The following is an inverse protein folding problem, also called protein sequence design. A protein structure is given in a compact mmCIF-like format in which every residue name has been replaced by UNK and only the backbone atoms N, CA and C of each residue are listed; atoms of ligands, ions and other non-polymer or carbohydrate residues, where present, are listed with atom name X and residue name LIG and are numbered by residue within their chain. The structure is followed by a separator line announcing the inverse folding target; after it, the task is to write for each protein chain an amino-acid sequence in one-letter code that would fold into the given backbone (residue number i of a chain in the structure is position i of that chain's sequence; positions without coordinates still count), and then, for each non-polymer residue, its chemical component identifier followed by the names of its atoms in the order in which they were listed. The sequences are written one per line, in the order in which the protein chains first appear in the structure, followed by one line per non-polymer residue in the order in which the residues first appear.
data_IF_441101682862
#
_entry.id   IF_441101682862
#
_cell.length_a   1.000
_cell.length_b   1.000
_cell.length_c   1.000
_cell.angle_alpha   90.00
_cell.angle_beta   90.00
_cell.angle_gamma   90.00
#
_symmetry.space_group_name_H-M   'P 1'
#
loop_
_entity.id
_entity.type
_entity.pdbx_description
1 polymer ?
#
# COMPACT_ATOMS: atom_id res chain seq x y z
N UNK A 1 14.17 19.10 2.11
CA UNK A 1 13.73 17.52 2.13
C UNK A 1 12.25 17.50 1.41
N UNK A 2 12.12 17.12 0.26
CA UNK A 2 10.18 16.61 -0.25
C UNK A 2 10.35 15.37 -0.57
N UNK A 3 8.71 14.46 0.05
CA UNK A 3 8.74 13.66 -0.83
C UNK A 3 7.40 13.67 -2.06
N UNK A 4 7.57 12.57 -2.84
CA UNK A 4 6.61 12.28 -3.51
C UNK A 4 5.52 12.29 -2.60
N UNK A 5 5.24 11.28 -1.39
CA UNK A 5 4.42 10.46 -0.47
C UNK A 5 4.91 10.02 0.52
N UNK A 6 4.10 10.26 1.61
CA UNK A 6 4.68 9.84 3.04
C UNK A 6 3.32 8.56 3.39
N UNK A 7 3.86 7.16 3.92
CA UNK A 7 3.03 6.30 4.42
C UNK A 7 3.01 6.81 5.68
N UNK A 8 1.29 6.53 6.17
CA UNK A 8 1.31 6.68 7.32
C UNK A 8 0.14 5.58 7.69
N UNK A 9 0.38 4.40 8.94
CA UNK A 9 -0.08 3.43 9.07
C UNK A 9 -1.28 3.82 10.33
N UNK A 10 -2.45 3.70 9.97
CA UNK A 10 -3.61 4.24 10.74
C UNK A 10 -3.42 3.09 11.61
N UNK A 11 -3.45 1.77 11.12
CA UNK A 11 -3.54 0.26 11.93
C UNK A 11 -2.43 -0.77 10.94
N UNK A 12 -1.89 -1.57 12.00
CA UNK A 12 -1.20 -2.62 11.74
C UNK A 12 -1.89 -4.12 11.52
N UNK A 13 -3.73 -3.51 12.12
CA UNK A 13 -4.56 -4.84 12.16
C UNK A 13 -5.03 -4.49 10.74
N UNK A 14 -5.23 -6.29 10.07
CA UNK A 14 -5.64 -6.45 8.81
C UNK A 14 -6.62 -7.39 9.16
N UNK A 15 -6.63 -8.23 9.98
CA UNK A 15 -7.75 -9.40 10.11
C UNK A 15 -7.18 -10.54 9.10
N UNK A 16 -6.21 -10.86 8.65
CA UNK A 16 -6.03 -11.70 7.35
C UNK A 16 -4.56 -12.17 7.05
N UNK A 17 -4.45 -13.36 7.37
CA UNK A 17 -3.27 -13.95 7.58
C UNK A 17 -2.72 -14.29 5.60
N UNK A 18 -2.54 -13.19 4.85
CA UNK A 18 -2.38 -13.89 3.63
C UNK A 18 -0.91 -14.22 3.51
N UNK A 19 -0.68 -15.15 2.72
CA UNK A 19 0.60 -15.98 2.64
C UNK A 19 1.70 -15.03 1.84
N UNK A 20 1.29 -14.17 1.66
CA UNK A 20 2.85 -13.12 0.49
C UNK A 20 2.55 -12.13 1.59
N UNK A 21 2.30 -11.90 2.72
CA UNK A 21 2.35 -10.69 3.69
C UNK A 21 3.60 -11.02 4.77
N UNK A 22 3.88 -10.43 5.39
CA UNK A 22 5.62 -10.44 6.29
C UNK A 22 4.96 -11.06 7.65
N UNK A 23 5.54 -11.80 8.15
CA UNK A 23 4.64 -12.10 9.66
C UNK A 23 4.84 -11.20 10.40
N UNK A 24 3.57 -11.16 11.08
CA UNK A 24 3.53 -9.61 12.21
C UNK A 24 4.17 -9.49 13.68
N UNK A 25 5.13 -8.82 13.77
CA UNK A 25 5.83 -9.10 15.19
C UNK A 25 5.45 -8.12 16.19
N UNK A 26 5.16 -6.70 15.54
CA UNK A 26 4.66 -6.09 16.48
C UNK A 26 2.98 -5.97 16.65
N UNK A 27 3.06 -5.80 18.41
CA UNK A 27 1.20 -6.20 18.50
C UNK A 27 0.36 -5.14 18.40
N UNK A 28 -0.74 -5.69 18.03
CA UNK A 28 -2.02 -4.89 17.43
C UNK A 28 -1.94 -3.59 18.15
N UNK A 29 -2.25 -2.57 17.07
CA UNK A 29 -2.05 -1.52 17.40
C UNK A 29 -3.04 -0.36 15.87
N UNK A 30 -3.72 0.52 16.26
CA UNK A 30 -4.43 2.02 15.82
C UNK A 30 -3.91 2.82 16.44
N UNK A 31 -3.16 3.82 15.31
CA UNK A 31 -3.24 5.20 15.69
C UNK A 31 -4.39 5.85 16.01
N UNK A 32 -4.28 6.95 17.23
CA UNK A 32 -5.42 7.45 17.80
C UNK A 32 -5.24 9.23 16.68
N UNK A 33 -6.64 9.32 16.38
CA UNK A 33 -7.06 10.21 15.54
C UNK A 33 -6.14 11.90 16.06
N UNK A 34 -6.08 11.79 16.78
CA UNK A 34 -5.43 12.97 17.70
C UNK A 34 -4.29 13.23 17.25
N UNK A 35 -3.43 12.00 17.81
CA UNK A 35 -1.59 11.60 17.20
C UNK A 35 -1.61 11.76 15.44
N UNK A 36 -2.85 11.09 14.83
CA UNK A 36 -2.99 11.21 13.60
C UNK A 36 -3.00 12.63 12.88
N UNK A 37 -3.27 13.76 13.49
CA UNK A 37 -3.50 14.79 13.29
C UNK A 37 -2.31 15.73 13.70
N UNK A 38 -1.83 15.39 14.54
CA UNK A 38 -0.36 15.69 14.93
C UNK A 38 0.74 15.88 13.62
N UNK A 39 0.65 14.17 13.33
CA UNK A 39 1.61 13.79 12.31
C UNK A 39 1.34 14.15 10.97
N UNK A 40 0.16 14.52 10.58
CA UNK A 40 -0.19 15.19 9.69
C UNK A 40 0.40 16.47 9.34
N UNK A 41 0.00 17.49 10.40
CA UNK A 41 0.68 18.85 10.91
C UNK A 41 1.82 18.79 9.91
N UNK A 42 2.55 17.83 10.69
CA UNK A 42 3.86 17.60 10.53
C UNK A 42 4.50 17.32 8.94
N UNK A 43 3.93 16.58 8.30
CA UNK A 43 3.80 15.48 6.96
C UNK A 43 3.70 17.18 6.01
N UNK A 44 3.10 18.07 5.98
CA UNK A 44 2.53 18.48 4.93
C UNK A 44 3.87 19.09 4.60
N UNK A 45 4.35 19.61 5.86
CA UNK A 45 5.80 20.66 5.45
C UNK A 45 6.77 19.57 4.17
N UNK A 46 6.44 18.19 4.09
CA UNK A 46 7.24 17.39 3.09
C UNK A 46 6.34 16.87 2.38
N UNK A 47 5.37 16.76 1.84
CA UNK A 47 4.26 16.27 0.73
C UNK A 47 3.19 16.76 0.99
N UNK A 48 2.66 16.67 0.25
CA UNK A 48 0.50 16.98 -0.33
C UNK A 48 0.16 15.19 -0.40
N UNK A 49 0.57 14.72 -0.53
CA UNK A 49 -0.07 12.95 -0.54
C UNK A 49 0.22 12.00 0.61
N UNK A 50 -0.80 11.56 1.33
CA UNK A 50 -0.17 10.48 1.75
C UNK A 50 -0.78 8.98 1.68
N UNK A 51 -0.07 7.82 1.80
CA UNK A 51 -0.87 6.53 1.97
C UNK A 51 -1.57 5.72 3.23
N UNK A 52 -2.50 5.56 3.33
CA UNK A 52 -2.67 5.15 4.87
C UNK A 52 -2.89 3.51 5.26
N UNK A 53 -1.49 3.17 4.75
CA UNK A 53 -1.32 1.99 5.04
C UNK A 53 0.32 1.64 4.91
N UNK A 54 0.51 0.29 5.78
CA UNK A 54 2.22 0.10 5.97
C UNK A 54 1.51 -1.85 5.54
N UNK A 55 1.40 -2.86 6.76
CA UNK A 55 0.94 -3.99 6.33
C UNK A 55 -0.63 -3.99 7.00
N UNK A 56 -1.16 -3.09 7.63
CA UNK A 56 -2.55 -3.11 7.73
C UNK A 56 -3.81 -2.56 6.82
N UNK A 57 -4.98 -2.88 7.63
CA UNK A 57 -6.08 -2.40 6.46
C UNK A 57 -6.36 -0.99 6.86
N UNK A 58 -6.92 -0.13 6.35
CA UNK A 58 -7.15 1.19 6.54
C UNK A 58 -9.05 0.81 6.94
N UNK A 59 -9.56 -0.16 5.89
CA UNK A 59 -10.86 -0.06 5.88
C UNK A 59 -11.05 -0.93 7.43
N UNK A 60 -10.39 -1.45 7.91
CA UNK A 60 -10.72 -2.20 9.14
C UNK A 60 -11.66 -0.96 10.52
N UNK A 61 -11.03 0.09 10.39
CA UNK A 61 -11.63 0.96 10.88
C UNK A 61 -12.84 1.64 10.48
N UNK A 62 -13.88 1.80 11.49
CA UNK A 62 -15.31 2.06 11.66
C UNK A 62 -15.37 3.58 11.45
N UNK A 63 -14.40 3.98 12.03
CA UNK A 63 -14.17 5.63 12.00
C UNK A 63 -13.23 6.15 10.95
N UNK A 64 -12.95 5.48 10.21
CA UNK A 64 -12.04 6.14 8.96
C UNK A 64 -12.43 7.49 8.52
N UNK A 65 -13.81 7.83 8.79
CA UNK A 65 -13.77 9.36 7.95
C UNK A 65 -13.12 10.55 8.63
N UNK A 66 -13.09 9.91 9.75
CA UNK A 66 -12.61 11.10 11.11
C UNK A 66 -10.96 11.22 10.87
N UNK A 67 -10.39 10.39 10.17
CA UNK A 67 -8.81 10.31 9.49
C UNK A 67 -8.90 11.47 7.83
N UNK A 68 -10.05 11.01 7.39
CA UNK A 68 -9.91 11.59 6.18
C UNK A 68 -10.65 13.15 6.09
N UNK A 69 -11.12 12.92 7.06
CA UNK A 69 -11.88 14.98 7.45
C UNK A 69 -10.65 15.61 7.97
N UNK A 70 -9.25 14.65 8.57
CA UNK A 70 -8.25 15.62 9.02
C UNK A 70 -7.49 15.84 7.92
N UNK A 71 -7.09 15.16 7.14
CA UNK A 71 -6.41 15.29 5.81
C UNK A 71 -6.78 16.72 4.90
N UNK A 72 -8.49 16.59 4.87
CA UNK A 72 -9.18 17.80 4.32
C UNK A 72 -8.33 18.91 4.57
N UNK A 73 -8.90 19.04 6.03
CA UNK A 73 -8.43 19.66 6.64
C UNK A 73 -7.03 20.33 6.84
N UNK A 74 -5.86 19.97 6.34
CA UNK A 74 -4.78 20.01 6.01
C UNK A 74 -4.77 20.19 4.23
N UNK A 75 -5.26 20.13 3.56
CA UNK A 75 -5.67 19.93 2.43
C UNK A 75 -4.87 18.93 1.77
N UNK A 76 -4.76 17.85 1.87
CA UNK A 76 -4.12 16.70 2.11
C UNK A 76 -4.85 15.40 1.43
N UNK A 77 -3.96 14.63 0.19
CA UNK A 77 -4.45 13.74 -0.71
C UNK A 77 -4.12 12.45 -0.18
N UNK A 78 -5.01 11.77 -0.22
CA UNK A 78 -4.46 10.11 0.50
C UNK A 78 -5.00 9.11 -1.32
N UNK A 79 -3.66 7.75 -0.76
CA UNK A 79 -4.15 6.22 -1.62
C UNK A 79 -4.48 5.66 -0.02
N UNK A 80 -5.56 5.36 -0.46
CA UNK A 80 -6.23 4.27 0.44
C UNK A 80 -5.44 2.85 -0.08
N UNK A 81 -5.22 1.46 0.52
CA UNK A 81 -4.56 0.13 -0.02
C UNK A 81 -5.48 -0.63 0.83
N UNK A 82 -6.31 -1.82 0.50
CA UNK A 82 -6.98 -2.75 1.00
C UNK A 82 -7.40 -3.95 0.56
N UNK A 83 -7.47 -5.19 1.55
CA UNK A 83 -7.86 -6.62 1.07
C UNK A 83 -9.01 -6.58 0.15
N UNK A 84 -10.06 -5.28 0.04
CA UNK A 84 -11.45 -6.15 -0.31
C UNK A 84 -12.72 -6.35 0.60
N UNK A 85 -12.29 -6.52 2.01
CA UNK A 85 -13.08 -7.70 2.76
C UNK A 85 -13.84 -6.69 3.41
N UNK A 86 -13.45 -5.66 3.90
CA UNK A 86 -13.98 -4.50 4.46
C UNK A 86 -14.68 -3.04 3.72
N UNK A 87 -15.07 -3.54 2.43
CA UNK A 87 -15.46 -2.40 1.87
C UNK A 87 -17.05 -2.39 2.64
N UNK A 88 -17.85 -3.40 2.93
CA UNK A 88 -18.91 -2.92 3.05
C UNK A 88 -19.32 -2.55 4.37
N UNK A 89 -18.14 -2.21 5.51
CA UNK A 89 -18.20 -1.38 6.65
C UNK A 89 -18.07 0.06 5.86
N UNK A 90 -18.00 0.63 4.86
CA UNK A 90 -18.21 1.71 4.46
C UNK A 90 -19.41 2.19 3.95
N UNK A 91 -19.78 3.46 3.86
CA UNK A 91 -20.65 3.80 3.05
C UNK A 91 -20.10 4.83 1.85
N UNK A 92 -20.42 4.76 0.62
CA UNK A 92 -19.45 5.47 -0.54
C UNK A 92 -18.89 6.96 -0.55
N UNK A 93 -19.78 7.61 0.83
CA UNK A 93 -19.35 8.98 0.88
C UNK A 93 -17.73 8.85 1.33
N UNK A 94 -18.10 7.66 2.56
CA UNK A 94 -16.58 7.74 3.02
C UNK A 94 -15.34 7.35 1.78
N UNK A 95 -15.41 6.35 0.95
CA UNK A 95 -15.00 5.65 0.26
C UNK A 95 -14.86 6.87 -0.91
N UNK A 96 -15.26 7.72 -1.63
CA UNK A 96 -15.02 8.85 -2.07
C UNK A 96 -15.03 10.04 -1.60
N UNK A 97 -14.57 9.92 -0.84
CA UNK A 97 -13.88 11.45 0.47
C UNK A 97 -13.67 11.92 -0.65
N UNK A 98 -13.35 13.60 -0.74
CA UNK A 98 -12.42 14.17 -1.13
C UNK A 98 -11.26 14.04 -1.26
N UNK A 99 -10.45 13.72 0.02
CA UNK A 99 -9.09 13.47 0.22
C UNK A 99 -8.75 12.29 -0.40
N UNK A 100 -9.38 11.21 -1.02
CA UNK A 100 -9.52 10.42 -1.44
C UNK A 100 -8.86 10.23 -2.81
N UNK A 101 -7.45 10.07 -3.54
CA UNK A 101 -7.21 10.17 -4.60
C UNK A 101 -7.25 8.86 -5.43
N UNK A 102 -7.09 8.07 -5.14
CA UNK A 102 -6.62 6.29 -5.47
C UNK A 102 -7.62 5.27 -4.30
N UNK A 103 -8.35 4.01 -4.40
CA UNK A 103 -8.18 3.00 -3.77
C UNK A 103 -7.80 2.15 -4.23
N UNK A 104 -6.73 1.02 -3.83
CA UNK A 104 -5.92 -0.09 -3.95
C UNK A 104 -6.45 -1.11 -3.74
N UNK A 105 -7.11 -1.89 -4.44
CA UNK A 105 -7.69 -3.59 -3.73
C UNK A 105 -6.81 -4.31 -4.33
N UNK A 106 -6.11 -5.22 -3.02
CA UNK A 106 -5.04 -6.11 -3.05
C UNK A 106 -6.20 -7.79 -3.86
N UNK A 107 -6.65 -7.46 -4.83
CA UNK A 107 -7.19 -8.96 -5.47
C UNK A 107 -6.77 -10.07 -4.81
N UNK A 108 -5.25 -10.63 -4.84
CA UNK A 108 -4.22 -11.55 -4.11
C UNK A 108 -4.90 -11.96 -2.61
N UNK A 109 -5.27 -11.20 -1.98
CA UNK A 109 -5.78 -11.13 -0.50
C UNK A 109 -7.01 -12.19 -0.23
N UNK A 110 -7.93 -12.61 -1.18
CA UNK A 110 -8.58 -13.71 -1.52
C UNK A 110 -8.19 -14.99 -1.34
N UNK A 111 -7.20 -15.25 -2.55
CA UNK A 111 -6.63 -16.88 -3.09
C UNK A 111 -5.58 -17.37 -2.22
N UNK A 112 -5.24 -15.90 -1.35
CA UNK A 112 -3.51 -16.26 -0.46
C UNK A 112 -3.80 -16.31 1.12
N UNK A 113 -5.23 -16.17 1.05
CA UNK A 113 -5.94 -16.09 2.78
C UNK A 113 -6.68 -17.52 2.61
N UNK A 114 -6.47 -18.06 3.60
CA UNK A 114 -7.94 -19.09 4.39
C UNK A 114 -9.39 -18.15 4.55
N UNK A 115 -10.40 -18.18 3.46
CA UNK A 115 -11.60 -17.09 3.73
C UNK A 115 -13.29 -18.02 3.81
N UNK A 116 -13.90 -18.40 4.68
CA UNK A 116 -15.11 -19.31 4.62
C UNK A 116 -15.99 -18.12 3.22
N UNK A 117 -15.69 -16.65 2.81
CA UNK A 117 -16.33 -16.16 1.88
C UNK A 117 -16.28 -17.12 0.27
N UNK A 118 -17.21 -17.27 -0.53
CA UNK A 118 -17.09 -17.32 -1.74
C UNK A 118 -16.39 -16.70 -2.45
N UNK A 119 -16.22 -17.16 -3.68
CA UNK A 119 -15.11 -16.01 -4.73
C UNK A 119 -16.54 -14.99 -5.00
N UNK A 120 -17.84 -14.97 -5.55
CA UNK A 120 -18.68 -13.76 -5.93
C UNK A 120 -18.86 -12.89 -4.88
N UNK A 121 -19.04 -13.58 -3.11
CA UNK A 121 -19.16 -12.85 -2.20
C UNK A 121 -18.03 -11.93 -1.85
N UNK A 122 -16.88 -12.53 -2.11
CA UNK A 122 -15.53 -11.65 -1.98
C UNK A 122 -15.73 -10.31 -3.31
N UNK A 123 -16.25 -10.84 -4.34
CA UNK A 123 -15.58 -9.84 -5.33
C UNK A 123 -17.34 -8.70 -5.64
N UNK A 124 -18.64 -9.15 -5.48
CA UNK A 124 -19.29 -8.42 -5.60
C UNK A 124 -19.34 -7.12 -4.83
N UNK A 125 -18.73 -7.21 -3.72
CA UNK A 125 -18.37 -5.62 -3.02
C UNK A 125 -17.32 -4.80 -4.05
N UNK A 126 -16.28 -5.39 -4.68
CA UNK A 126 -15.12 -4.90 -5.53
C UNK A 126 -16.05 -4.15 -6.98
N UNK A 127 -17.07 -5.00 -7.34
CA UNK A 127 -17.62 -4.94 -8.36
C UNK A 127 -19.02 -3.36 -8.26
N UNK A 128 -19.58 -3.47 -7.25
CA UNK A 128 -20.35 -2.36 -6.96
C UNK A 128 -19.35 -1.18 -6.79
N UNK A 129 -18.25 -1.04 -5.48
CA UNK A 129 -17.37 -0.09 -5.38
C UNK A 129 -16.87 0.88 -6.96
N UNK A 130 -16.89 -0.49 -7.85
CA UNK A 130 -16.65 0.21 -9.38
C UNK A 130 -18.09 0.91 -10.44
N UNK A 131 -19.21 -0.12 -10.07
CA UNK A 131 -20.54 0.60 -10.55
C UNK A 131 -20.79 2.05 -9.60
N UNK A 132 -20.52 1.96 -8.52
CA UNK A 132 -20.94 3.39 -7.83
C UNK A 132 -20.48 4.48 -8.15
N UNK A 133 -19.02 4.33 -8.21
CA UNK A 133 -17.57 5.48 -9.01
C UNK A 133 -18.04 5.77 -10.35
N UNK A 134 -19.11 4.89 -11.01
CA UNK A 134 -19.03 4.86 -12.81
C UNK A 134 -19.88 5.94 -13.07
N UNK A 135 -21.21 5.34 -11.87
CA UNK A 135 -22.64 6.12 -11.74
C UNK A 135 -22.86 7.55 -11.27
N UNK A 136 -21.88 7.94 -10.20
CA UNK A 136 -21.34 9.08 -9.45
C UNK A 136 -20.68 9.73 -10.29
N UNK A 137 -19.56 9.67 -11.63
CA UNK A 137 -18.58 10.13 -12.51
C UNK A 137 -17.80 10.21 -11.41
N UNK A 138 -17.44 9.59 -10.33
CA UNK A 138 -16.27 10.07 -9.28
C UNK A 138 -15.12 9.75 -10.00
N UNK A 139 -14.06 11.05 -9.80
CA UNK A 139 -13.45 10.95 -10.44
C UNK A 139 -11.45 10.56 -9.48
N UNK A 140 -12.12 9.59 -8.87
CA UNK A 140 -10.74 8.81 -8.32
C UNK A 140 -10.63 8.07 -8.93
N UNK A 141 -9.10 7.15 -8.65
CA UNK A 141 -8.92 5.85 -9.16
C UNK A 141 -9.07 4.45 -8.71
N UNK A 142 -9.70 3.68 -8.81
CA UNK A 142 -9.62 2.37 -8.48
C UNK A 142 -8.48 1.57 -9.02
N UNK A 143 -7.81 0.80 -8.56
CA UNK A 143 -6.56 -0.11 -9.11
C UNK A 143 -6.99 -1.22 -8.60
N UNK A 144 -7.26 -2.10 -9.56
CA UNK A 144 -7.61 -3.91 -8.59
C UNK A 144 -6.02 -4.43 -8.83
N UNK A 145 -5.53 -4.57 -8.18
CA UNK A 145 -4.33 -5.50 -7.98
C UNK A 145 -4.17 -7.01 -7.87
N UNK A 146 -3.06 -7.21 -9.22
CA UNK A 146 -3.31 -8.87 -9.26
C UNK A 146 -1.59 -9.20 -9.36
N UNK A 147 -1.09 -9.44 -8.36
CA UNK A 147 0.33 -9.25 -8.20
C UNK A 147 0.61 -10.75 -8.39
N UNK A 148 0.55 -11.48 -9.25
CA UNK A 148 0.79 -13.07 -9.52
C UNK A 148 0.88 -13.57 -10.80
N UNK A 149 1.75 -12.53 -11.93
CA UNK A 149 1.85 -12.92 -13.19
C UNK A 149 3.78 -13.53 -13.35
N UNK A 150 3.87 -13.67 -12.35
CA UNK A 150 5.35 -14.92 -12.62
C UNK A 150 4.36 -15.75 -13.19
N UNK A 151 5.73 -17.24 -13.18
CA UNK A 151 5.08 -18.64 -14.01
C UNK A 151 5.09 -19.40 -12.75
N UNK A 152 5.80 -19.07 -11.43
CA UNK A 152 5.95 -19.89 -10.63
C UNK A 152 5.14 -19.47 -9.20
N UNK A 153 4.53 -18.29 -9.32
CA UNK A 153 3.83 -18.02 -8.35
C UNK A 153 2.15 -17.37 -9.15
N UNK A 154 2.16 -17.79 -10.25
CA UNK A 154 0.53 -17.85 -11.00
C UNK A 154 -0.17 -18.84 -10.45
N UNK A 155 -1.35 -18.50 -10.33
CA UNK A 155 -2.88 -18.83 -9.92
C UNK A 155 -3.50 -18.90 -11.32
N UNK A 156 -3.46 -20.20 -11.94
CA UNK A 156 -4.06 -19.65 -13.22
C UNK A 156 -5.64 -19.64 -13.07
N UNK A 157 -6.10 -20.42 -12.46
CA UNK A 157 -7.83 -20.98 -11.97
C UNK A 157 -8.54 -19.43 -11.35
N UNK A 158 -7.65 -18.97 -10.30
CA UNK A 158 -8.26 -17.83 -10.17
C UNK A 158 -8.09 -17.00 -10.96
N UNK A 159 -6.99 -16.58 -11.97
CA UNK A 159 -6.75 -15.36 -12.50
C UNK A 159 -8.01 -15.52 -13.86
N UNK A 160 -8.15 -16.75 -13.94
CA UNK A 160 -9.19 -17.35 -15.12
C UNK A 160 -10.18 -16.61 -14.54
N UNK A 161 -10.84 -17.20 -13.34
CA UNK A 161 -12.27 -16.31 -12.68
C UNK A 161 -12.39 -14.91 -12.23
N UNK A 162 -11.31 -14.64 -12.36
CA UNK A 162 -11.20 -12.53 -12.15
C UNK A 162 -11.48 -12.14 -13.58
N UNK A 163 -10.36 -13.07 -14.57
CA UNK A 163 -11.00 -12.37 -16.03
C UNK A 163 -12.28 -12.22 -17.07
N UNK A 164 -12.36 -13.63 -16.19
CA UNK A 164 -14.08 -14.12 -16.91
C UNK A 164 -15.33 -13.36 -16.20
N UNK A 165 -14.89 -12.61 -14.68
CA UNK A 165 -15.81 -12.19 -14.00
C UNK A 165 -15.56 -10.58 -14.81
N UNK A 166 -14.68 -10.13 -14.99
CA UNK A 166 -14.19 -8.76 -14.97
C UNK A 166 -14.91 -8.74 -16.40
N UNK A 167 -14.63 -9.21 -17.59
CA UNK A 167 -14.74 -9.34 -18.89
C UNK A 167 -16.25 -9.54 -18.86
N UNK A 168 -17.02 -9.69 -18.07
CA UNK A 168 -18.88 -10.00 -18.62
C UNK A 168 -19.18 -8.49 -17.88
N UNK A 169 -18.65 -8.28 -16.84
CA UNK A 169 -19.04 -7.09 -15.98
C UNK A 169 -18.70 -6.04 -16.67
N UNK A 170 -17.58 -5.71 -17.25
CA UNK A 170 -17.06 -4.40 -17.90
C UNK A 170 -17.39 -4.38 -19.41
N UNK A 171 -18.14 -5.51 -20.13
CA UNK A 171 -17.84 -5.84 -21.23
C UNK A 171 -16.36 -5.66 -22.63
N UNK A 172 -16.03 -6.16 -21.68
CA UNK A 172 -14.19 -6.23 -22.67
C UNK A 172 -13.87 -7.42 -22.52
N UNK A 173 -12.47 -8.08 -23.26
CA UNK A 173 -12.26 -9.01 -23.76
C UNK A 173 -11.18 -9.17 -22.51
N UNK A 174 -10.89 -10.37 -21.63
CA UNK A 174 -9.86 -10.36 -21.13
C UNK A 174 -9.13 -11.72 -21.46
N UNK A 175 -8.22 -11.73 -22.22
CA UNK A 175 -7.76 -13.37 -22.58
C UNK A 175 -6.73 -14.13 -21.60
N UNK A 176 -6.97 -14.78 -20.99
CA UNK A 176 -5.56 -15.16 -19.88
C UNK A 176 -4.18 -15.56 -20.74
N UNK A 177 -4.28 -16.66 -21.74
CA UNK A 177 -2.88 -16.53 -22.76
C UNK A 177 -2.45 -15.43 -22.86
N UNK A 178 -3.06 -14.25 -23.49
CA UNK A 178 -2.89 -13.02 -24.33
C UNK A 178 -2.07 -12.09 -22.80
N UNK A 179 -2.48 -12.29 -21.82
CA UNK A 179 -2.01 -11.58 -20.61
C UNK A 179 -0.92 -11.88 -20.33
N UNK A 180 -0.88 -13.45 -20.05
CA UNK A 180 0.13 -13.94 -19.13
C UNK A 180 1.29 -13.76 -20.29
N UNK A 181 1.10 -13.47 -21.55
CA UNK A 181 2.15 -13.97 -22.86
C UNK A 181 2.89 -12.19 -22.50
N UNK A 182 1.46 -11.45 -22.87
CA UNK A 182 2.45 -10.30 -22.77
C UNK A 182 2.91 -9.08 -21.79
N UNK A 183 2.08 -9.98 -20.75
CA UNK A 183 2.56 -9.16 -19.37
C UNK A 183 2.72 -8.10 -19.02
N UNK A 184 1.22 -7.17 -19.47
CA UNK A 184 1.34 -5.73 -19.11
C UNK A 184 0.99 -5.45 -17.78
N UNK A 185 1.49 -3.99 -17.77
CA UNK A 185 1.89 -3.23 -16.50
C UNK A 185 0.05 -2.82 -15.92
N UNK A 186 -1.11 -2.72 -16.73
CA UNK A 186 -2.25 -2.78 -16.62
C UNK A 186 -3.01 -2.47 -17.65
N UNK A 187 -4.06 -3.10 -17.30
CA UNK A 187 -5.25 -3.05 -17.97
C UNK A 187 -6.59 -2.15 -17.57
N UNK A 188 -6.56 -1.30 -18.77
CA UNK A 188 -8.17 -0.31 -18.23
C UNK A 188 -9.35 -1.18 -18.31
N UNK A 189 -10.03 -0.99 -17.25
CA UNK A 189 -11.55 -1.87 -16.89
C UNK A 189 -12.20 -0.63 -17.80
N UNK A 190 -12.51 0.62 -16.97
CA UNK A 190 -13.02 1.82 -17.46
C UNK A 190 -12.18 2.87 -17.14
N UNK A 191 -13.07 4.16 -17.78
CA UNK A 191 -12.79 5.23 -16.90
C UNK A 191 -11.83 5.19 -15.66
N UNK A 192 -10.99 5.28 -15.09
CA UNK A 192 -10.16 5.44 -13.92
C UNK A 192 -10.33 4.25 -12.70
N UNK A 193 -11.17 3.03 -14.11
CA UNK A 193 -10.73 1.79 -13.20
C UNK A 193 -10.12 1.03 -14.12
N UNK A 194 -8.84 0.39 -13.37
CA UNK A 194 -7.44 0.00 -13.80
C UNK A 194 -7.44 -1.50 -13.18
N UNK A 195 -7.00 -2.80 -13.98
CA UNK A 195 -6.43 -4.22 -13.66
C UNK A 195 -4.98 -3.72 -13.37
N UNK A 196 -4.71 -3.78 -12.72
CA UNK A 196 -2.99 -3.42 -12.22
C UNK A 196 -2.35 -4.96 -12.10
N UNK A 197 -1.04 -4.97 -12.72
CA UNK A 197 -0.30 -6.40 -12.65
C UNK A 197 1.17 -6.20 -11.95
N UNK A 198 1.86 -7.07 -11.33
CA UNK A 198 2.88 -6.67 -10.86
C UNK A 198 3.37 -8.43 -10.23
N UNK A 199 4.99 -8.41 -10.04
CA UNK A 199 5.28 -9.84 -9.22
C UNK A 199 5.10 -9.86 -7.70
N UNK A 200 5.02 -11.00 -7.15
CA UNK A 200 5.52 -10.72 -5.69
C UNK A 200 6.55 -10.52 -5.56
N UNK A 201 6.73 -10.53 -4.30
CA UNK A 201 8.24 -9.72 -3.76
C UNK A 201 8.62 -10.42 -2.25
N UNK A 202 9.59 -10.61 -1.61
CA UNK A 202 10.31 -10.75 -1.13
C UNK A 202 10.12 -9.40 0.14
N UNK A 203 9.37 -9.80 1.22
CA UNK A 203 9.51 -8.56 2.24
C UNK A 203 11.17 -8.61 3.03
N UNK A 204 11.59 -7.73 3.35
CA UNK A 204 12.92 -7.24 4.08
C UNK A 204 12.93 -7.84 5.27
N UNK A 205 13.95 -8.52 5.57
CA UNK A 205 14.41 -9.61 6.90
C UNK A 205 15.57 -9.83 6.82
N UNK A 206 16.18 -9.66 8.27
CA UNK A 206 17.49 -10.02 8.48
C UNK A 206 18.15 -11.29 8.05
N UNK A 207 17.17 -12.23 8.05
CA UNK A 207 17.13 -13.70 7.91
C UNK A 207 17.26 -14.41 6.49
N UNK A 208 16.71 -13.19 5.71
CA UNK A 208 16.69 -13.03 3.92
C UNK A 208 18.48 -13.22 3.56
N UNK A 209 18.81 -13.94 2.72
CA UNK A 209 19.94 -13.93 1.93
C UNK A 209 20.30 -12.14 1.57
N UNK A 210 22.06 -11.93 1.76
CA UNK A 210 22.42 -10.82 1.54
C UNK A 210 22.32 -10.74 0.15
N UNK A 211 21.77 -9.10 -0.03
CA UNK A 211 21.38 -8.81 -1.44
C UNK A 211 22.49 -7.59 -1.89
N UNK A 212 23.24 -6.79 -1.17
CA UNK A 212 24.57 -6.30 -1.19
C UNK A 212 23.95 -5.34 -1.54
N UNK A 213 24.83 -4.00 -1.91
CA UNK A 213 24.45 -2.70 -1.84
C UNK A 213 23.13 -2.52 -3.42
N UNK A 214 23.07 -1.36 -3.25
CA UNK A 214 21.98 -0.49 -4.61
C UNK A 214 21.34 0.59 -4.03
N UNK A 215 20.81 0.80 -5.41
CA UNK A 215 19.58 2.44 -5.30
C UNK A 215 18.38 2.27 -4.04
N UNK A 216 18.05 2.68 -3.85
CA UNK A 216 16.52 2.09 -3.18
C UNK A 216 15.87 3.94 -3.15
N UNK A 217 14.74 4.13 -3.54
CA UNK A 217 13.71 5.34 -2.89
C UNK A 217 13.38 5.43 -1.75
N UNK A 218 13.47 4.45 -0.43
CA UNK A 218 13.36 5.19 0.42
C UNK A 218 14.37 6.23 1.25
N UNK A 219 13.38 7.25 1.26
CA UNK A 219 14.37 8.67 2.30
C UNK A 219 14.50 9.14 0.84
N UNK A 220 14.77 9.07 -0.32
CA UNK A 220 14.29 9.51 -1.30
C UNK A 220 13.31 9.95 -2.16
N UNK A 221 11.74 9.36 -2.66
CA UNK A 221 10.39 9.88 -2.80
C UNK A 221 10.01 9.50 -1.99
N UNK A 222 10.16 8.73 -0.72
CA UNK A 222 9.01 8.48 0.27
C UNK A 222 9.52 7.92 1.79
N UNK A 223 8.98 8.22 2.65
CA UNK A 223 9.32 7.27 4.46
C UNK A 223 7.81 6.43 4.39
N UNK A 224 7.61 6.04 5.42
CA UNK A 224 6.94 5.57 6.74
C UNK A 224 6.83 5.83 8.23
N UNK A 225 5.60 6.04 8.59
CA UNK A 225 5.35 6.66 9.84
C UNK A 225 4.58 5.00 10.41
N UNK A 226 4.73 4.15 11.15
CA UNK A 226 4.02 2.83 12.00
C UNK A 226 3.18 3.79 12.91
N UNK A 227 2.24 2.58 12.89
CA UNK A 227 0.94 2.90 13.88
C UNK A 227 1.27 3.43 15.35
N UNK A 228 2.23 2.77 15.31
CA UNK A 228 3.77 3.57 17.02
C UNK A 228 3.80 4.62 17.11
N UNK A 229 4.04 5.38 15.88
CA UNK A 229 4.90 6.59 16.13
C UNK A 229 6.66 6.53 15.51
N UNK A 230 6.85 5.10 14.78
CA UNK A 230 8.09 4.96 14.93
C UNK A 230 8.52 5.12 13.20
N UNK A 231 8.91 6.32 12.99
CA UNK A 231 9.53 6.89 11.66
C UNK A 231 10.54 5.43 10.64
N UNK A 232 10.43 5.05 9.52
CA UNK A 232 10.86 4.00 9.33
C UNK A 232 11.73 4.58 7.60
N UNK A 233 12.50 4.03 7.01
CA UNK A 233 12.78 4.67 5.65
C UNK A 233 11.72 4.31 4.70
N UNK A 234 11.22 3.38 4.36
CA UNK A 234 10.14 3.14 3.79
C UNK A 234 9.22 2.15 4.08
N UNK A 235 8.08 1.92 3.40
CA UNK A 235 6.80 1.05 4.01
C UNK A 235 7.53 -0.71 3.89
N UNK A 236 7.97 -1.21 3.53
CA UNK A 236 8.45 -1.95 3.61
C UNK A 236 9.21 -2.67 4.78
N UNK A 237 9.95 -1.34 5.75
CA UNK A 237 9.89 -2.12 7.04
C UNK A 237 8.94 -2.11 8.13
N UNK A 238 7.97 -2.91 7.94
CA UNK A 238 6.96 -3.04 8.95
C UNK A 238 7.27 -3.11 10.16
N UNK A 239 8.42 -3.76 10.61
CA UNK A 239 8.57 -4.52 11.93
C UNK A 239 9.34 -2.93 12.66
N UNK A 240 9.86 -1.77 12.22
CA UNK A 240 10.57 -0.78 12.24
C UNK A 240 11.76 -1.24 12.83
N UNK A 241 12.98 -2.21 12.20
CA UNK A 241 14.05 -2.50 12.33
C UNK A 241 15.00 -1.09 12.05
N UNK A 242 14.20 -0.31 11.37
CA UNK A 242 15.59 0.42 10.82
C UNK A 242 14.74 1.94 11.68
N UNK A 243 14.33 2.25 12.65
CA UNK A 243 13.94 3.24 13.27
C UNK A 243 14.12 4.17 13.52
N UNK A 244 14.08 5.37 12.41
CA UNK A 244 14.78 6.81 12.27
C UNK A 244 14.79 7.43 13.62
N UNK A 245 13.26 6.95 14.29
CA UNK A 245 13.44 7.99 15.53
C UNK A 245 11.44 7.76 15.48
N UNK A 246 10.89 8.41 16.60
CA UNK A 246 9.78 8.34 17.02
C UNK A 246 9.01 9.72 17.15
N UNK A 247 7.68 10.03 16.63
CA UNK A 247 7.04 11.20 16.69
C UNK A 247 6.43 11.63 18.21
N UNK A 248 6.65 10.40 18.74
CA UNK A 248 5.56 10.86 20.26
C UNK A 248 7.00 11.56 21.25
N UNK A 249 8.70 11.58 20.52
CA UNK A 249 9.44 11.97 21.10
C UNK A 249 9.87 13.33 20.73
N UNK A 250 10.14 12.90 19.49
CA UNK A 250 10.53 14.02 18.44
C UNK A 250 9.60 14.40 17.09
N UNK A 251 10.22 15.48 16.96
CA UNK A 251 9.52 16.18 15.28
C UNK A 251 10.26 15.46 14.20
N UNK A 252 9.01 14.96 13.45
CA UNK A 252 9.47 15.07 12.17
C UNK A 252 11.01 15.91 11.40
N UNK A 253 10.88 16.65 11.47
CA UNK A 253 11.83 17.70 10.94
C UNK A 253 13.48 17.55 11.42
N UNK A 254 13.40 17.12 13.15
CA UNK A 254 14.55 16.71 14.06
C UNK A 254 14.82 15.01 13.33
N UNK A 255 13.86 14.22 13.39
CA UNK A 255 14.46 12.79 13.25
C UNK A 255 14.89 13.05 11.99
N UNK A 256 14.65 13.47 10.90
CA UNK A 256 15.10 13.53 9.48
C UNK A 256 16.22 14.01 9.54
N UNK A 257 16.83 15.22 10.19
CA UNK A 257 18.08 15.82 10.19
C UNK A 257 19.14 15.01 10.65
N UNK A 258 18.78 13.76 11.49
CA UNK A 258 19.72 12.89 12.05
C UNK A 258 20.99 12.35 11.46
N UNK A 259 21.93 12.19 11.90
CA UNK A 259 23.42 11.67 10.85
C UNK A 259 23.06 10.50 10.66
N UNK A 260 22.23 9.62 11.25
CA UNK A 260 22.03 8.12 10.53
C UNK A 260 21.07 8.34 9.73
N UNK A 261 19.99 9.70 9.46
CA UNK A 261 19.49 9.28 8.39
C UNK A 261 19.71 10.24 7.19
N UNK A 262 20.67 11.35 7.43
CA UNK A 262 21.11 11.92 6.47
C UNK A 262 22.19 11.31 5.71
N UNK A 263 22.98 10.01 6.78
CA UNK A 263 24.06 8.78 6.02
C UNK A 263 23.32 7.90 5.46
N UNK A 264 22.02 7.83 5.56
CA UNK A 264 21.50 6.63 4.58
C UNK A 264 21.33 7.09 3.29
N UNK A 265 21.13 8.56 3.32
CA UNK A 265 20.38 9.31 2.24
C UNK A 265 21.70 9.15 1.33
N UNK A 266 22.76 9.50 1.91
CA UNK A 266 23.77 9.90 0.75
C UNK A 266 24.30 8.22 0.36
N UNK A 267 24.15 7.31 1.19
CA UNK A 267 24.42 5.69 1.06
C UNK A 267 23.46 5.37 -0.41
N UNK A 268 22.43 5.53 -0.20
CA UNK A 268 21.32 5.59 -1.35
C UNK A 268 21.52 6.12 -2.52
N UNK A 269 21.83 6.96 -2.59
CA UNK A 269 22.56 8.12 -4.03
C UNK A 269 23.96 7.49 -4.28
N UNK A 270 24.53 7.10 -3.37
CA UNK A 270 25.98 6.46 -3.71
C UNK A 270 25.81 4.79 -4.34
N UNK A 271 24.45 4.53 -4.54
CA UNK A 271 23.71 3.02 -4.55
C UNK A 271 24.38 2.08 -3.43
N UNK A 272 24.44 2.93 -1.93
CA UNK A 272 25.08 1.65 -1.12
C UNK A 272 24.03 1.84 0.06
N UNK A 273 23.77 0.30 0.68
CA UNK A 273 23.00 0.22 1.50
C UNK A 273 23.51 0.28 2.65
N UNK A 274 23.40 1.11 3.25
CA UNK A 274 24.25 1.35 5.15
C UNK A 274 23.77 0.22 5.86
N UNK A 275 22.10 0.35 6.41
CA UNK A 275 21.27 -0.93 7.16
C UNK A 275 21.64 -1.82 6.75
N UNK A 276 21.70 -3.02 7.85
CA UNK A 276 21.61 -4.51 7.27
C UNK A 276 20.42 -5.25 7.00
N UNK A 277 19.03 -4.08 7.20
CA UNK A 277 17.78 -4.82 6.61
C UNK A 277 17.85 -4.40 4.80
N UNK A 278 18.23 -3.39 4.86
CA UNK A 278 18.37 -2.44 3.38
C UNK A 278 19.15 -3.41 2.47
N UNK A 279 20.39 -4.03 2.99
CA UNK A 279 21.44 -5.46 2.37
C UNK A 279 20.91 -6.58 2.17
N UNK A 280 19.54 -6.89 2.93
CA UNK A 280 19.30 -7.97 2.85
C UNK A 280 17.59 -7.77 2.02
N UNK A 281 17.18 -6.59 1.52
CA UNK A 281 16.03 -6.57 0.73
C UNK A 281 16.80 -6.17 -0.83
N UNK A 282 15.42 -7.39 -1.22
CA UNK A 282 16.04 -7.80 -2.37
C UNK A 282 14.82 -6.79 -3.64
N UNK A 283 13.92 -5.99 -2.88
CA UNK A 283 13.08 -5.19 -3.40
C UNK A 283 13.91 -4.17 -4.13
N UNK A 284 14.93 -3.44 -3.66
CA UNK A 284 15.98 -2.32 -4.27
C UNK A 284 16.20 -2.96 -5.77
N UNK A 285 16.56 -4.01 -6.33
CA UNK A 285 16.96 -4.46 -7.59
C UNK A 285 15.80 -3.83 -8.53
N UNK A 286 14.42 -3.68 -8.16
CA UNK A 286 13.83 -2.75 -9.36
C UNK A 286 13.95 -1.41 -9.03
N UNK A 287 14.79 -1.09 -8.72
CA UNK A 287 15.45 0.67 -8.83
C UNK A 287 16.97 0.50 -9.47
N UNK A 288 17.43 -0.70 -10.09
CA UNK A 288 18.67 -1.17 -10.68
C UNK A 288 18.45 -0.95 -12.43
N UNK A 289 18.72 0.43 -12.85
CA UNK A 289 19.22 0.13 -14.09
C UNK A 289 20.01 -0.18 -14.18
#
# INVERSE_FOLDING_TARGET
MKFYRIYIELTNICGLSCSFCPTKRLPAQTMSVEFFDSIVRQAKAYTTEVACHVVGDPLTLSNLHEYLDILEQHKMKTVLTSSGYYLKKHTYQTLFHPTVKQINISLNSYNKNDTSLTFEQYLEPILRLCDEKIRQENEIFINLRLWNLNEQMSEEAYNEKLFAAFSIHFGILLESDTIMREKPKTIRLDRKILLHFDHYFTWPSLDNPYCGDGRCQGLDSHIAILASGKVVPCCLDSDGVIALGDLRLHSLQEILSTDRTLEMIKGFREKRAVEKLCQHCSYKSRFSD
#
